data_IF_161182478739
#
_entry.id   IF_161182478739
#
_cell.length_a   1.000
_cell.length_b   1.000
_cell.length_c   1.000
_cell.angle_alpha   90.00
_cell.angle_beta   90.00
_cell.angle_gamma   90.00
#
_symmetry.space_group_name_H-M   'P 1'
#
loop_
_entity.id
_entity.type
_entity.pdbx_description
1 polymer ?
#
# COMPACT_ATOMS: atom_id res chain seq x y z
N UNK A 1 -20.72 -21.42 0.39
CA UNK A 1 -21.40 -20.76 -0.26
C UNK A 1 -23.20 -20.54 -0.26
N UNK A 2 -23.54 -19.08 0.82
CA UNK A 2 -24.81 -19.31 0.65
C UNK A 2 -25.63 -18.82 -1.25
N UNK A 3 -26.56 -19.07 -0.90
CA UNK A 3 -27.29 -18.70 -2.41
C UNK A 3 -28.13 -17.14 -2.30
N UNK A 4 -27.25 -16.64 -2.84
CA UNK A 4 -28.03 -14.80 -3.03
C UNK A 4 -28.85 -14.63 -4.27
N UNK A 5 -29.92 -14.46 -3.96
CA UNK A 5 -30.94 -14.08 -5.95
C UNK A 5 -29.84 -12.83 -6.78
N UNK A 6 -29.32 -12.15 -5.76
CA UNK A 6 -28.18 -10.84 -6.48
C UNK A 6 -26.90 -11.95 -7.43
N UNK A 7 -26.53 -13.25 -6.74
CA UNK A 7 -25.77 -13.61 -7.82
C UNK A 7 -26.21 -14.34 -8.54
N UNK A 8 -27.66 -14.69 -9.00
CA UNK A 8 -28.14 -15.46 -9.69
C UNK A 8 -28.42 -14.52 -10.97
N UNK A 9 -28.87 -13.01 -10.28
CA UNK A 9 -29.14 -12.00 -11.49
C UNK A 9 -27.76 -11.59 -12.14
N UNK A 10 -26.52 -11.35 -11.36
CA UNK A 10 -25.60 -11.32 -11.71
C UNK A 10 -24.52 -12.50 -12.41
N UNK A 11 -25.04 -13.41 -12.39
CA UNK A 11 -24.25 -14.35 -13.35
C UNK A 11 -24.87 -14.56 -14.66
N UNK A 12 -26.58 -14.26 -14.54
CA UNK A 12 -27.51 -13.85 -15.99
C UNK A 12 -26.53 -12.51 -16.39
N UNK A 13 -26.61 -11.55 -15.84
CA UNK A 13 -26.09 -10.76 -16.64
C UNK A 13 -24.81 -10.52 -17.27
N UNK A 14 -23.96 -10.96 -16.60
CA UNK A 14 -22.70 -11.26 -17.46
C UNK A 14 -22.34 -12.03 -18.50
N UNK A 15 -23.71 -12.86 -18.99
CA UNK A 15 -24.23 -14.02 -20.16
C UNK A 15 -24.13 -13.02 -21.12
N UNK A 16 -23.79 -13.03 -22.32
CA UNK A 16 -24.35 -12.69 -23.61
C UNK A 16 -25.35 -13.45 -24.24
N UNK A 17 -25.22 -14.69 -24.05
CA UNK A 17 -25.80 -16.34 -24.80
C UNK A 17 -27.24 -16.17 -24.03
N UNK A 18 -28.16 -15.36 -24.75
CA UNK A 18 -29.19 -15.35 -24.22
C UNK A 18 -30.21 -17.21 -24.20
N UNK A 19 -29.99 -17.79 -24.78
CA UNK A 19 -30.06 -19.29 -24.97
C UNK A 19 -29.79 -20.16 -23.77
N UNK A 20 -28.93 -19.69 -22.92
CA UNK A 20 -28.24 -20.23 -21.42
C UNK A 20 -29.41 -20.09 -20.46
N UNK A 21 -30.19 -20.42 -20.07
CA UNK A 21 -31.46 -20.53 -18.72
C UNK A 21 -30.19 -20.42 -17.56
N UNK A 22 -31.30 -19.79 -16.18
CA UNK A 22 -30.30 -19.36 -15.29
C UNK A 22 -30.13 -20.89 -14.30
N UNK A 23 -30.85 -21.87 -14.93
CA UNK A 23 -30.33 -23.32 -13.97
C UNK A 23 -29.18 -24.04 -14.48
N UNK A 24 -28.78 -24.13 -16.00
CA UNK A 24 -27.58 -24.25 -16.70
C UNK A 24 -26.62 -23.32 -15.41
N UNK A 25 -26.51 -21.96 -15.86
CA UNK A 25 -25.48 -21.31 -14.98
C UNK A 25 -25.37 -21.21 -13.88
N UNK A 26 -26.39 -22.02 -13.03
CA UNK A 26 -26.24 -22.74 -11.78
C UNK A 26 -25.52 -23.90 -11.35
N UNK A 27 -26.37 -24.88 -12.77
CA UNK A 27 -25.28 -26.29 -12.46
C UNK A 27 -24.42 -25.62 -12.66
N UNK A 28 -23.45 -25.33 -13.64
CA UNK A 28 -22.40 -24.86 -13.98
C UNK A 28 -21.51 -24.28 -12.96
N UNK A 29 -21.96 -23.38 -11.94
CA UNK A 29 -21.54 -22.58 -10.95
C UNK A 29 -21.19 -23.51 -10.03
N UNK A 30 -22.33 -24.27 -9.39
CA UNK A 30 -21.92 -25.77 -8.47
C UNK A 30 -20.63 -26.69 -9.22
N UNK A 31 -20.64 -26.56 -10.32
CA UNK A 31 -19.59 -27.85 -10.69
C UNK A 31 -20.44 -28.90 -11.07
N UNK A 32 -21.68 -29.01 -11.26
CA UNK A 32 -22.57 -29.82 -11.52
C UNK A 32 -22.55 -30.06 -13.29
N UNK A 33 -22.57 -29.24 -13.73
CA UNK A 33 -22.45 -29.37 -15.34
C UNK A 33 -21.01 -28.53 -16.17
N UNK A 34 -20.74 -28.80 -16.90
CA UNK A 34 -19.66 -28.15 -18.01
C UNK A 34 -20.44 -27.86 -19.65
N UNK A 35 -20.20 -26.56 -20.22
CA UNK A 35 -20.61 -27.03 -21.67
C UNK A 35 -19.17 -26.85 -22.71
N UNK A 36 -19.48 -27.05 -23.80
CA UNK A 36 -17.89 -27.05 -24.57
C UNK A 36 -17.29 -25.48 -24.36
N UNK A 37 -17.98 -24.40 -23.90
CA UNK A 37 -17.51 -23.26 -24.55
C UNK A 37 -17.06 -22.89 -22.68
N UNK A 38 -18.22 -23.32 -21.86
CA UNK A 38 -17.94 -22.93 -20.42
C UNK A 38 -18.16 -24.18 -19.51
N UNK A 39 -16.86 -23.75 -18.66
CA UNK A 39 -16.68 -24.14 -17.42
C UNK A 39 -17.25 -23.11 -16.04
N UNK A 40 -16.69 -24.04 -15.09
CA UNK A 40 -17.03 -23.26 -13.64
C UNK A 40 -15.76 -22.20 -12.94
N UNK A 41 -14.54 -22.43 -13.56
CA UNK A 41 -13.41 -21.43 -13.63
C UNK A 41 -13.89 -20.39 -14.62
N UNK A 42 -13.98 -20.62 -15.77
CA UNK A 42 -14.60 -19.78 -16.97
C UNK A 42 -15.84 -18.95 -16.93
N UNK A 43 -16.51 -19.48 -15.88
CA UNK A 43 -17.65 -18.39 -15.64
C UNK A 43 -17.34 -17.65 -14.40
N UNK A 44 -16.66 -18.04 -13.31
CA UNK A 44 -15.96 -17.43 -11.58
C UNK A 44 -15.17 -16.61 -12.32
N UNK A 45 -14.43 -16.43 -13.74
CA UNK A 45 -13.04 -15.39 -14.23
C UNK A 45 -13.89 -14.43 -15.08
N UNK A 46 -14.77 -14.78 -15.77
CA UNK A 46 -15.93 -13.84 -16.26
C UNK A 46 -16.85 -13.25 -15.27
N UNK A 47 -17.21 -13.09 -14.33
CA UNK A 47 -17.90 -12.72 -12.98
C UNK A 47 -16.96 -11.63 -12.23
N UNK A 48 -15.68 -12.02 -11.94
CA UNK A 48 -14.22 -11.02 -11.49
C UNK A 48 -14.04 -9.71 -12.59
N UNK A 49 -14.59 -10.20 -14.19
CA UNK A 49 -13.72 -9.37 -15.09
C UNK A 49 -14.86 -8.61 -14.97
N UNK A 50 -16.37 -8.80 -15.18
CA UNK A 50 -17.65 -7.61 -15.54
C UNK A 50 -18.20 -7.71 -14.61
N UNK A 51 -17.57 -7.72 -13.10
CA UNK A 51 -18.84 -6.82 -12.21
C UNK A 51 -17.60 -6.13 -11.34
N UNK A 52 -17.90 -4.98 -10.59
CA UNK A 52 -17.44 -4.12 -9.52
C UNK A 52 -16.73 -5.09 -8.30
N UNK A 53 -16.28 -4.61 -7.64
CA UNK A 53 -15.70 -5.66 -6.02
C UNK A 53 -16.64 -5.43 -5.31
N UNK A 54 -16.92 -4.49 -5.00
CA UNK A 54 -18.49 -4.08 -3.90
C UNK A 54 -19.55 -4.69 -4.11
N UNK A 55 -20.19 -5.02 -5.75
CA UNK A 55 -20.79 -5.80 -6.39
C UNK A 55 -20.62 -7.46 -6.32
N UNK A 56 -19.40 -7.90 -6.17
CA UNK A 56 -18.99 -9.38 -6.24
C UNK A 56 -18.99 -9.56 -4.30
N UNK A 57 -18.42 -8.21 -3.74
CA UNK A 57 -19.10 -8.53 -1.92
C UNK A 57 -20.15 -8.86 -1.58
N UNK A 58 -20.99 -7.55 -2.24
CA UNK A 58 -22.59 -7.82 -2.00
C UNK A 58 -23.26 -9.08 -2.60
N UNK A 59 -22.66 -9.92 -3.63
CA UNK A 59 -23.34 -11.00 -3.90
C UNK A 59 -22.76 -12.59 -3.07
N UNK A 60 -22.03 -12.52 -2.71
CA UNK A 60 -20.82 -13.56 -2.61
C UNK A 60 -20.46 -13.92 -0.84
N UNK A 61 -19.97 -12.40 -0.60
CA UNK A 61 -19.75 -12.32 0.97
C UNK A 61 -18.04 -12.70 1.07
N UNK A 62 -17.42 -12.26 1.91
CA UNK A 62 -16.29 -12.57 2.24
C UNK A 62 -15.57 -14.08 1.97
N UNK A 63 -16.55 -14.72 2.66
CA UNK A 63 -16.57 -16.42 2.18
C UNK A 63 -16.53 -16.70 0.99
N UNK A 64 -17.40 -16.24 0.28
CA UNK A 64 -17.72 -16.75 -0.98
C UNK A 64 -16.45 -16.08 -2.06
N UNK A 65 -16.24 -15.15 -2.22
CA UNK A 65 -14.96 -14.24 -2.42
C UNK A 65 -13.76 -15.42 -2.45
N UNK A 66 -13.28 -16.04 -1.22
CA UNK A 66 -12.28 -16.49 -0.71
C UNK A 66 -12.12 -18.07 -2.05
N UNK A 67 -13.65 -18.16 -1.96
CA UNK A 67 -14.18 -19.86 -2.37
C UNK A 67 -13.99 -19.08 -4.12
N UNK A 68 -14.24 -18.18 -4.32
CA UNK A 68 -13.94 -17.61 -6.28
C UNK A 68 -12.42 -17.29 -6.48
N UNK A 69 -11.75 -16.85 -5.50
CA UNK A 69 -10.47 -16.52 -5.97
C UNK A 69 -9.31 -17.36 -6.06
N UNK A 70 -9.65 -18.67 -6.24
CA UNK A 70 -8.27 -19.81 -6.56
C UNK A 70 -7.25 -19.49 -7.22
N UNK A 71 -6.37 -20.12 -7.35
CA UNK A 71 -5.09 -19.54 -8.78
C UNK A 71 -5.63 -20.24 -9.90
N UNK A 72 -6.34 -21.44 -9.78
CA UNK A 72 -7.46 -21.68 -11.12
C UNK A 72 -7.78 -20.77 -11.90
N UNK A 73 -8.72 -20.34 -10.83
CA UNK A 73 -9.65 -19.11 -11.97
C UNK A 73 -8.66 -17.54 -11.75
N UNK A 74 -7.94 -17.52 -11.28
CA UNK A 74 -6.93 -16.51 -11.10
C UNK A 74 -5.82 -16.25 -12.39
N UNK A 75 -5.38 -17.90 -12.44
CA UNK A 75 -4.21 -17.85 -13.60
C UNK A 75 -5.11 -17.98 -15.25
N UNK A 76 -6.47 -18.44 -15.89
CA UNK A 76 -7.51 -18.12 -16.35
C UNK A 76 -7.59 -16.70 -16.55
N UNK A 77 -7.15 -15.31 -15.99
CA UNK A 77 -7.36 -14.01 -16.43
C UNK A 77 -6.28 -13.58 -17.39
N UNK A 78 -6.30 -13.59 -18.35
CA UNK A 78 -5.21 -12.87 -19.44
C UNK A 78 -3.93 -11.92 -19.38
N UNK A 79 -5.26 -10.76 -18.95
CA UNK A 79 -4.61 -9.55 -18.66
C UNK A 79 -3.94 -9.04 -17.20
N UNK A 80 -2.39 -9.11 -17.37
CA UNK A 80 -1.65 -9.08 -16.08
C UNK A 80 -2.04 -8.42 -15.48
N UNK A 81 -2.42 -6.85 -15.31
CA UNK A 81 -2.55 -6.08 -14.34
C UNK A 81 -3.53 -6.11 -13.53
N UNK A 82 -4.68 -6.81 -14.01
CA UNK A 82 -6.08 -7.52 -13.81
C UNK A 82 -6.39 -8.97 -13.12
N UNK A 83 -5.03 -9.42 -13.21
CA UNK A 83 -4.55 -10.86 -12.51
C UNK A 83 -3.99 -10.17 -11.11
N UNK A 84 -3.13 -9.25 -11.24
CA UNK A 84 -2.33 -8.87 -9.90
C UNK A 84 -3.42 -8.35 -9.14
N UNK A 85 -3.85 -7.66 -9.41
CA UNK A 85 -5.15 -7.10 -8.45
C UNK A 85 -5.81 -8.41 -7.87
N UNK A 86 -6.36 -9.45 -8.41
CA UNK A 86 -6.89 -10.27 -7.89
C UNK A 86 -5.71 -11.30 -7.03
N UNK A 87 -4.42 -11.11 -7.40
CA UNK A 87 -3.81 -12.01 -6.70
C UNK A 87 -3.81 -11.10 -5.14
N UNK A 88 -3.56 -9.66 -5.60
CA UNK A 88 -3.85 -9.12 -4.21
C UNK A 88 -5.00 -9.16 -3.17
N UNK A 89 -5.93 -9.23 -3.74
CA UNK A 89 -7.29 -9.45 -2.95
C UNK A 89 -7.27 -10.85 -2.52
N UNK A 90 -6.93 -11.87 -3.03
CA UNK A 90 -7.06 -13.17 -2.81
C UNK A 90 -6.24 -13.04 -1.30
N UNK A 91 -4.71 -12.50 -1.26
CA UNK A 91 -3.59 -12.68 -0.34
C UNK A 91 -4.64 -11.93 0.94
N UNK A 92 -4.95 -10.79 0.90
CA UNK A 92 -5.86 -10.23 1.00
C UNK A 92 -6.75 -10.43 2.12
N UNK A 93 -7.55 -11.46 1.81
CA UNK A 93 -8.65 -11.50 2.04
C UNK A 93 -8.24 -13.20 3.05
N UNK A 94 -7.32 -13.78 2.76
CA UNK A 94 -6.39 -14.94 3.48
C UNK A 94 -5.79 -14.34 4.85
N UNK A 95 -5.86 -13.20 4.80
CA UNK A 95 -4.86 -12.62 5.90
C UNK A 95 -3.03 -12.77 5.60
N UNK A 96 -2.80 -13.22 4.37
CA UNK A 96 -1.14 -13.05 3.86
C UNK A 96 -0.93 -12.05 3.40
N UNK A 97 -2.07 -10.98 2.91
CA UNK A 97 -1.33 -9.39 3.45
C UNK A 97 -1.40 -9.16 4.69
N UNK A 98 -0.91 -9.32 5.89
CA UNK A 98 -0.56 -8.81 6.65
C UNK A 98 0.94 -7.25 6.31
N UNK A 99 0.10 -6.66 6.03
CA UNK A 99 1.15 -5.36 6.10
C UNK A 99 1.25 -4.93 7.55
N UNK A 100 1.92 -6.12 8.11
CA UNK A 100 2.96 -4.99 9.47
C UNK A 100 4.06 -4.74 8.56
N UNK A 101 3.77 -3.45 7.85
CA UNK A 101 4.91 -2.70 7.56
C UNK A 101 6.10 -2.88 8.82
N UNK A 102 7.01 -3.12 8.05
CA UNK A 102 8.95 -4.00 9.03
C UNK A 102 8.65 -2.62 9.96
N UNK A 103 8.79 -3.22 11.07
CA UNK A 103 8.72 -2.39 12.05
C UNK A 103 10.69 -2.48 12.95
N UNK A 104 11.31 -1.39 12.42
CA UNK A 104 12.63 -1.51 13.68
C UNK A 104 12.70 -0.84 15.03
N UNK A 105 13.07 -1.94 15.89
CA UNK A 105 13.18 -1.94 17.38
C UNK A 105 11.44 -1.58 18.03
N UNK A 106 11.91 -1.76 19.33
CA UNK A 106 10.29 -1.67 20.28
C UNK A 106 9.19 -0.33 20.16
N UNK A 107 8.24 -0.70 21.24
CA UNK A 107 7.53 0.30 21.21
C UNK A 107 7.91 1.53 22.52
N UNK A 108 7.71 2.16 22.46
CA UNK A 108 7.96 3.62 23.60
C UNK A 108 6.43 3.25 24.47
N UNK A 109 6.26 2.81 25.90
CA UNK A 109 5.30 3.53 26.50
C UNK A 109 5.97 4.86 27.51
N UNK A 110 4.12 5.74 27.16
CA UNK A 110 4.14 6.57 28.26
C UNK A 110 2.81 6.15 28.78
N UNK A 111 2.89 7.36 30.43
CA UNK A 111 1.67 7.16 30.97
C UNK A 111 0.28 7.35 30.27
N UNK A 112 0.24 8.23 29.90
CA UNK A 112 -1.30 8.63 28.91
C UNK A 112 -1.11 7.60 26.95
N UNK A 113 -0.15 7.14 26.72
CA UNK A 113 0.50 7.54 25.25
C UNK A 113 0.82 5.50 25.24
N UNK A 114 0.17 4.61 25.77
CA UNK A 114 0.96 3.24 25.83
C UNK A 114 1.24 2.49 24.32
N UNK A 115 1.26 3.15 23.38
CA UNK A 115 2.13 2.40 22.44
C UNK A 115 2.87 4.03 21.47
N UNK A 116 3.47 4.13 21.29
CA UNK A 116 4.09 4.86 20.49
C UNK A 116 5.85 4.42 20.04
N UNK A 117 5.97 4.44 18.23
CA UNK A 117 6.59 4.46 17.78
C UNK A 117 7.99 5.00 18.79
N UNK A 118 9.30 4.27 18.13
CA UNK A 118 10.82 5.30 18.38
C UNK A 118 11.16 6.03 17.50
N UNK A 119 11.72 6.71 17.67
CA UNK A 119 12.30 7.87 16.81
C UNK A 119 12.89 7.38 15.21
N UNK A 120 13.69 6.15 15.88
CA UNK A 120 14.59 5.76 14.53
C UNK A 120 13.18 5.15 13.72
N UNK A 121 12.40 4.26 13.78
CA UNK A 121 11.38 3.78 13.48
C UNK A 121 10.18 4.91 12.68
N UNK A 122 10.08 6.36 13.23
CA UNK A 122 9.36 7.55 12.90
C UNK A 122 10.15 7.82 11.81
N UNK A 123 11.17 8.06 11.97
CA UNK A 123 12.44 8.69 10.93
C UNK A 123 12.23 8.03 9.67
N UNK A 124 12.76 6.53 9.82
CA UNK A 124 12.79 6.19 8.75
C UNK A 124 11.57 5.69 7.56
N UNK A 125 10.36 5.71 8.12
CA UNK A 125 8.97 5.68 8.14
C UNK A 125 9.06 7.16 6.81
N UNK A 126 9.71 8.26 7.75
CA UNK A 126 9.15 9.42 6.69
C UNK A 126 10.44 9.70 5.55
N UNK A 127 11.34 8.49 5.60
CA UNK A 127 12.27 8.49 4.33
C UNK A 127 11.64 7.47 3.64
N UNK A 128 11.28 6.36 3.89
CA UNK A 128 10.50 5.18 2.92
C UNK A 128 10.34 5.99 2.53
N UNK A 129 9.05 6.75 2.41
CA UNK A 129 7.53 7.54 2.02
C UNK A 129 8.28 8.85 1.29
N UNK A 130 9.31 9.78 1.23
CA UNK A 130 9.99 11.08 0.72
C UNK A 130 9.12 11.01 -0.66
N UNK A 131 9.48 9.75 -1.80
CA UNK A 131 8.95 10.22 -2.95
C UNK A 131 8.02 10.65 -3.50
N UNK A 132 6.72 10.50 -1.89
CA UNK A 132 5.54 11.46 -2.40
C UNK A 132 5.82 12.67 -2.67
N UNK A 133 6.43 13.72 -2.29
CA UNK A 133 7.04 14.80 -2.34
C UNK A 133 6.12 15.80 -1.68
N UNK A 134 5.67 15.29 -0.49
CA UNK A 134 4.69 15.96 0.63
C UNK A 134 6.32 16.97 1.46
N UNK A 135 6.02 17.75 1.23
CA UNK A 135 6.46 18.72 1.92
C UNK A 135 6.85 18.54 3.81
N UNK A 136 5.63 17.93 4.38
CA UNK A 136 5.07 17.65 5.98
C UNK A 136 6.29 16.72 6.14
N UNK A 137 6.36 16.20 5.61
CA UNK A 137 7.59 14.54 5.60
C UNK A 137 8.93 14.98 6.02
N UNK A 138 9.47 16.05 4.88
CA UNK A 138 10.39 16.96 4.66
C UNK A 138 10.97 17.62 6.35
N UNK A 139 9.39 18.72 6.24
CA UNK A 139 9.85 19.10 7.69
C UNK A 139 9.74 18.45 8.71
N UNK A 140 9.24 17.19 9.27
CA UNK A 140 9.26 16.03 10.37
C UNK A 140 10.96 15.65 10.05
N UNK A 141 11.53 15.03 8.71
CA UNK A 141 12.88 14.61 8.86
C UNK A 141 13.85 15.89 9.28
N UNK A 142 13.54 17.26 9.35
CA UNK A 142 14.30 18.33 9.68
C UNK A 142 14.47 18.50 11.08
N UNK A 143 12.99 18.13 12.03
CA UNK A 143 12.40 18.24 13.06
C UNK A 143 13.31 17.79 14.04
N UNK A 144 13.58 16.04 13.57
CA UNK A 144 13.89 14.99 14.06
C UNK A 144 15.52 15.04 13.73
N UNK A 145 16.04 15.31 12.73
CA UNK A 145 17.56 16.32 12.42
C UNK A 145 18.08 16.91 13.98
N UNK A 146 17.30 17.76 13.76
CA UNK A 146 17.76 18.64 14.86
C UNK A 146 17.70 18.12 16.24
N UNK A 147 17.19 17.25 16.62
CA UNK A 147 16.99 16.77 17.85
C UNK A 147 17.75 15.22 18.04
N UNK A 148 18.26 14.22 17.60
CA UNK A 148 18.73 13.34 17.64
C UNK A 148 19.24 13.03 16.82
N UNK A 149 20.62 12.28 17.74
CA UNK A 149 21.72 11.54 17.27
C UNK A 149 21.52 10.39 16.89
N UNK A 150 22.75 10.52 15.20
CA UNK A 150 21.94 8.81 14.82
C UNK A 150 22.92 8.74 13.59
N UNK A 151 22.81 7.69 13.06
CA UNK A 151 23.39 7.26 11.73
C UNK A 151 22.70 7.54 10.12
N UNK A 152 22.49 8.47 9.28
CA UNK A 152 22.04 8.39 7.94
C UNK A 152 22.04 7.08 7.40
N UNK A 153 23.24 6.56 7.32
CA UNK A 153 23.52 5.19 7.04
C UNK A 153 22.64 4.06 7.67
N UNK A 154 22.44 4.36 9.12
CA UNK A 154 21.53 3.37 9.44
C UNK A 154 19.89 3.28 9.20
N UNK A 155 19.94 4.89 9.24
CA UNK A 155 18.13 4.95 8.60
C UNK A 155 17.90 4.71 7.58
N UNK A 156 18.87 4.92 6.74
CA UNK A 156 18.80 4.48 4.77
C UNK A 156 18.66 3.22 4.99
N UNK A 157 19.16 2.19 5.71
CA UNK A 157 19.43 0.57 5.58
C UNK A 157 17.86 0.36 6.46
N UNK A 158 17.24 1.05 7.59
CA UNK A 158 15.98 0.71 8.39
C UNK A 158 14.51 1.05 7.29
N UNK A 159 14.88 1.91 6.47
CA UNK A 159 13.71 2.31 5.91
C UNK A 159 13.69 1.61 3.97
N UNK A 160 14.96 0.88 4.25
CA UNK A 160 15.06 -0.03 2.76
C UNK A 160 14.24 -1.31 3.37
N UNK A 161 14.54 -1.33 4.35
CA UNK A 161 13.58 -2.57 4.80
C UNK A 161 11.68 -2.47 4.36
N UNK A 162 11.38 -1.73 4.71
CA UNK A 162 10.07 -1.37 4.48
C UNK A 162 9.76 -0.45 3.46
N UNK A 163 10.66 -0.07 2.52
CA UNK A 163 9.97 0.16 0.83
C UNK A 163 11.36 0.47 0.26
N UNK A 164 11.92 0.23 -1.09
CA UNK A 164 12.65 0.58 -1.87
C UNK A 164 13.40 2.07 -1.78
N UNK A 165 14.82 2.07 -1.29
CA UNK A 165 14.68 3.56 -1.24
C UNK A 165 16.09 3.86 -1.92
N UNK A 166 16.65 5.12 -2.41
CA UNK A 166 17.85 5.31 -2.42
C UNK A 166 18.19 6.75 -2.17
N UNK A 167 19.44 6.61 -1.00
CA UNK A 167 20.21 7.78 -0.72
C UNK A 167 19.95 8.78 -1.69
N UNK A 168 20.53 8.85 -2.99
CA UNK A 168 20.57 9.72 -4.21
C UNK A 168 19.50 9.87 -4.34
N UNK A 169 18.44 9.73 -4.92
CA UNK A 169 17.57 10.00 -4.95
C UNK A 169 16.68 11.06 -3.70
N UNK A 170 16.79 10.34 -2.19
CA UNK A 170 16.49 11.13 -1.43
C UNK A 170 17.24 12.48 -1.03
N UNK A 171 18.43 12.54 -1.26
CA UNK A 171 18.87 13.33 -1.06
C UNK A 171 18.70 14.52 -2.17
N UNK A 172 18.41 14.03 -3.46
CA UNK A 172 18.24 14.95 -4.62
C UNK A 172 16.79 15.68 -4.11
N UNK A 173 15.51 14.71 -3.54
CA UNK A 173 14.61 15.39 -3.26
C UNK A 173 14.81 16.69 -1.86
N UNK A 174 15.24 15.89 -1.33
CA UNK A 174 15.54 17.40 -0.18
C UNK A 174 16.30 18.54 -0.72
N UNK A 175 17.42 18.29 -1.52
CA UNK A 175 18.19 19.32 -1.59
C UNK A 175 17.22 20.20 -2.58
N UNK A 176 16.53 20.09 -3.72
CA UNK A 176 15.97 20.37 -4.84
C UNK A 176 15.17 20.95 -4.46
N UNK A 177 13.91 20.75 -3.33
CA UNK A 177 13.21 21.61 -2.41
C UNK A 177 12.94 22.99 -3.00
N UNK A 178 11.64 23.46 -3.75
CA UNK A 178 12.12 25.28 -3.35
C UNK A 178 11.81 25.59 -2.08
N UNK A 179 12.74 26.75 -1.52
CA UNK A 179 12.17 27.63 -0.56
C UNK A 179 10.38 27.87 -0.26
N UNK A 180 9.60 28.15 -1.24
CA UNK A 180 8.67 28.40 -1.50
C UNK A 180 7.62 27.20 -0.38
N UNK A 181 8.07 26.45 -0.85
CA UNK A 181 7.12 24.79 -0.44
C UNK A 181 7.20 24.68 0.77
N UNK A 182 7.85 25.19 1.60
CA UNK A 182 8.36 25.23 3.11
C UNK A 182 7.24 26.66 3.61
N UNK A 183 6.60 27.35 2.82
CA UNK A 183 5.71 28.34 3.23
C UNK A 183 4.53 27.81 2.88
N UNK A 184 4.06 26.43 2.57
CA UNK A 184 3.13 25.88 2.92
C UNK A 184 2.41 25.41 3.72
N UNK A 185 3.60 25.17 4.66
CA UNK A 185 3.29 24.55 5.87
C UNK A 185 2.71 25.19 7.18
N UNK A 186 1.62 25.04 7.91
CA UNK A 186 1.35 25.82 9.28
C UNK A 186 2.51 24.76 10.23
N UNK A 187 2.77 25.44 10.26
CA UNK A 187 4.21 25.62 11.51
C UNK A 187 3.19 26.30 13.02
N UNK A 188 3.87 25.06 14.09
CA UNK A 188 3.08 25.28 15.18
C UNK A 188 3.61 26.70 16.25
N UNK A 189 5.00 27.37 15.41
CA UNK A 189 5.66 27.81 16.18
C UNK A 189 6.27 29.00 14.72
N UNK A 190 7.07 29.87 15.77
CA UNK A 190 7.64 30.70 14.27
C UNK A 190 9.15 29.99 14.13
N UNK A 191 9.18 29.83 12.91
CA UNK A 191 10.18 29.45 12.67
C UNK A 191 11.24 30.19 11.35
N UNK A 192 12.62 30.16 11.45
CA UNK A 192 13.39 30.82 10.06
C UNK A 192 13.75 29.61 9.24
N UNK A 193 12.57 30.58 8.19
CA UNK A 193 12.71 29.34 6.74
C UNK A 193 13.86 29.34 5.98
N UNK A 194 14.71 30.40 6.29
CA UNK A 194 16.14 30.39 5.74
C UNK A 194 17.06 29.30 6.53
N UNK A 195 16.95 29.01 7.73
CA UNK A 195 17.42 28.10 8.79
C UNK A 195 17.49 27.19 7.76
N UNK A 196 15.75 26.41 8.39
CA UNK A 196 15.56 25.51 7.31
C UNK A 196 15.51 24.61 6.15
N UNK A 197 15.76 25.70 5.47
CA UNK A 197 16.45 25.76 3.95
C UNK A 197 17.97 25.21 4.13
N UNK A 198 18.88 25.48 4.58
CA UNK A 198 20.34 25.57 4.55
C UNK A 198 20.50 24.70 5.38
N UNK A 199 19.72 24.05 6.59
CA UNK A 199 19.32 22.56 7.25
C UNK A 199 19.56 21.39 6.38
N UNK A 200 18.42 21.92 5.45
CA UNK A 200 17.97 20.84 4.29
C UNK A 200 19.06 20.26 3.33
N UNK A 201 20.04 21.39 3.23
CA UNK A 201 20.99 21.45 2.58
C UNK A 201 22.19 20.40 3.39
N UNK A 202 22.26 20.80 4.55
CA UNK A 202 23.17 20.03 5.10
C UNK A 202 22.76 18.59 5.48
N UNK A 203 21.23 18.08 5.49
CA UNK A 203 20.87 16.88 5.68
C UNK A 203 20.60 15.96 4.79
N UNK A 204 20.85 16.62 3.26
CA UNK A 204 20.99 16.15 2.08
C UNK A 204 22.53 15.74 1.20
N UNK A 205 23.03 16.74 1.90
CA UNK A 205 24.52 16.34 1.93
C UNK A 205 24.76 15.03 2.95
N UNK A 206 24.19 15.24 4.11
CA UNK A 206 24.98 13.79 4.97
C UNK A 206 24.35 12.73 4.62
N UNK A 207 22.83 12.50 4.15
CA UNK A 207 22.05 11.20 3.68
C UNK A 207 23.42 11.12 2.11
N UNK A 208 23.84 12.01 1.51
CA UNK A 208 24.33 11.37 0.19
C UNK A 208 25.62 10.47 0.50
N UNK A 209 26.41 10.85 1.69
CA UNK A 209 27.41 10.34 1.79
C UNK A 209 27.40 9.24 3.41
N UNK A 210 26.01 9.13 3.72
CA UNK A 210 25.78 8.23 4.60
C UNK A 210 26.82 8.51 5.96
N UNK A 211 26.69 9.67 6.52
CA UNK A 211 27.58 10.21 7.40
C UNK A 211 26.64 10.06 8.71
N UNK A 212 27.29 10.19 10.08
CA UNK A 212 26.20 10.91 11.38
C UNK A 212 25.69 11.72 11.44
N UNK A 213 24.38 12.57 11.42
CA UNK A 213 23.62 13.40 11.68
C UNK A 213 24.66 14.71 12.02
N UNK A 214 25.14 15.81 11.26
CA UNK A 214 25.69 16.76 11.75
C UNK A 214 24.89 18.06 11.69
N UNK A 215 23.57 17.95 11.91
CA UNK A 215 22.75 19.03 12.38
C UNK A 215 23.00 19.23 13.55
N UNK A 216 23.42 18.97 14.56
CA UNK A 216 23.36 18.74 15.82
C UNK A 216 24.47 19.77 16.49
N UNK A 217 23.65 21.37 16.79
CA UNK A 217 23.95 22.44 17.53
C UNK A 217 22.82 22.69 18.01
N UNK A 218 22.67 22.91 19.35
CA UNK A 218 21.19 23.12 19.94
C UNK A 218 21.76 22.81 21.46
#
# INVERSE_FOLDING_TARGET
>A
MKITPELKKELKRIMWDYSVDENTLWAIWEGKSATFSLNRNKLRSRLLLSTSWYRLLDCLGLNGLKEVLTDEVINSIWIKDIREKFIYAQKALHGIVNEVAFRWGELNHFPLFSCVDNETNILSNKISCISRYEVKDIADIWVLAKRLSFSWRDIMSIAGQKSPVDPVEVSKIIKTLPLEELKLIKWAFDVNLDEVYSDLQTIAGDILVGRPNTLKDF
#
